data_IF_064887477829
#
_entry.id   IF_064887477829
#
_cell.length_a   1.000
_cell.length_b   1.000
_cell.length_c   1.000
_cell.angle_alpha   90.00
_cell.angle_beta   90.00
_cell.angle_gamma   90.00
#
_symmetry.space_group_name_H-M   'P 1'
#
loop_
_entity.id
_entity.type
_entity.pdbx_description
1 polymer ?
#
# COMPACT_ATOMS: atom_id res chain seq x y z
N UNK A 1 -7.70 12.23 23.51
CA UNK A 1 -7.37 12.29 21.58
C UNK A 1 -6.48 12.57 21.56
N UNK A 2 -5.25 13.24 21.73
CA UNK A 2 -3.91 13.24 21.61
C UNK A 2 -3.27 12.21 21.02
N UNK A 3 -3.26 10.81 21.80
CA UNK A 3 -2.88 9.66 21.25
C UNK A 3 -3.25 8.75 20.34
N UNK A 4 -4.24 9.32 19.98
CA UNK A 4 -4.88 8.44 18.85
C UNK A 4 -4.47 9.09 17.32
N UNK A 5 -4.11 10.41 17.54
CA UNK A 5 -3.61 11.03 16.46
C UNK A 5 -2.32 11.03 15.93
N UNK A 6 -1.62 10.70 16.83
CA UNK A 6 -0.27 10.01 16.48
C UNK A 6 0.33 8.90 16.84
N UNK A 7 -0.80 8.18 16.77
CA UNK A 7 -0.76 6.55 15.94
C UNK A 7 -1.11 6.80 14.57
N UNK A 8 -2.16 7.32 14.65
CA UNK A 8 -2.38 7.38 12.75
C UNK A 8 -1.20 8.27 12.00
N UNK A 9 -0.66 9.24 12.63
CA UNK A 9 0.68 9.93 12.02
C UNK A 9 1.90 8.76 11.81
N UNK A 10 1.87 7.43 12.82
CA UNK A 10 3.02 6.95 13.09
C UNK A 10 2.83 5.79 11.83
N UNK A 11 0.86 5.37 11.56
CA UNK A 11 0.63 4.47 10.86
C UNK A 11 0.75 5.20 9.30
N UNK A 12 0.71 6.34 8.90
CA UNK A 12 0.44 7.18 7.92
C UNK A 12 1.92 6.98 6.97
N UNK A 13 3.04 7.32 8.23
CA UNK A 13 4.40 7.39 8.17
C UNK A 13 5.02 5.78 7.41
N UNK A 14 4.63 4.75 8.18
CA UNK A 14 4.80 3.77 7.76
C UNK A 14 4.27 3.25 6.40
N UNK A 15 3.01 3.34 5.94
CA UNK A 15 2.61 3.28 4.63
C UNK A 15 2.69 3.98 4.29
N UNK A 16 3.67 5.25 3.97
CA UNK A 16 4.03 5.96 3.27
C UNK A 16 5.65 5.57 2.68
N UNK A 17 6.39 5.00 2.87
CA UNK A 17 7.70 4.20 3.28
C UNK A 17 7.12 2.75 2.48
N UNK A 18 6.16 2.06 2.90
CA UNK A 18 5.95 0.74 2.13
C UNK A 18 5.61 1.24 0.58
N UNK A 19 4.79 2.18 0.50
CA UNK A 19 4.55 2.57 -1.05
C UNK A 19 6.11 3.25 -2.01
N UNK A 20 7.08 3.66 -1.35
CA UNK A 20 8.14 3.73 -1.56
C UNK A 20 8.66 2.37 -2.40
N UNK A 21 8.34 1.50 -1.11
CA UNK A 21 9.42 0.29 -1.06
C UNK A 21 8.49 -0.50 -2.93
N UNK A 22 7.27 -0.30 -2.76
CA UNK A 22 6.75 -1.11 -3.53
C UNK A 22 6.55 -0.44 -5.05
N UNK A 23 6.79 0.53 -5.23
CA UNK A 23 7.59 1.41 -6.22
C UNK A 23 9.02 0.82 -6.73
N UNK A 24 9.55 0.40 -6.09
CA UNK A 24 11.07 -0.30 -6.17
C UNK A 24 11.02 -1.38 -6.67
N UNK A 25 9.87 -2.17 -5.95
CA UNK A 25 9.49 -3.50 -6.43
C UNK A 25 9.48 -3.90 -7.44
N UNK A 26 8.36 -3.34 -8.17
CA UNK A 26 7.47 -3.31 -9.08
C UNK A 26 8.45 -2.56 -10.19
N UNK A 27 9.53 -1.77 -10.28
CA UNK A 27 10.64 -1.57 -10.88
C UNK A 27 11.76 -2.86 -11.25
N UNK A 28 11.99 -3.00 -9.76
CA UNK A 28 12.49 -4.62 -10.15
C UNK A 28 12.02 -5.98 -10.43
N UNK A 29 10.51 -6.07 -10.66
CA UNK A 29 10.03 -7.27 -11.07
C UNK A 29 9.85 -7.77 -10.25
N UNK A 30 9.65 -7.75 -9.00
CA UNK A 30 9.95 -8.37 -7.81
C UNK A 30 7.92 -8.71 -7.50
N UNK A 31 7.45 -9.71 -8.22
CA UNK A 31 6.10 -9.63 -8.41
C UNK A 31 5.41 -9.63 -7.38
N UNK A 32 5.67 -11.07 -6.49
CA UNK A 32 4.83 -11.86 -5.25
C UNK A 32 5.12 -10.41 -4.00
N UNK A 33 6.73 -10.12 -4.11
CA UNK A 33 6.97 -8.95 -2.87
C UNK A 33 5.89 -7.88 -2.86
N UNK A 34 5.83 -7.82 -4.25
CA UNK A 34 5.10 -6.54 -4.42
C UNK A 34 3.30 -6.62 -4.35
N UNK A 35 2.91 -7.79 -4.55
CA UNK A 35 1.46 -8.37 -4.31
C UNK A 35 1.28 -8.62 -2.31
N UNK A 36 2.15 -8.81 -1.78
CA UNK A 36 2.80 -8.99 -0.14
C UNK A 36 2.44 -7.70 -0.05
N UNK A 37 3.47 -6.65 -0.42
CA UNK A 37 3.74 -5.49 -0.30
C UNK A 37 2.25 -4.21 -0.04
N UNK A 38 1.67 -4.72 -1.55
CA UNK A 38 0.49 -4.10 -1.72
C UNK A 38 -1.04 -4.37 -0.72
N UNK A 39 -0.87 -5.34 -0.23
CA UNK A 39 -2.10 -6.06 0.64
C UNK A 39 -1.82 -5.69 2.10
N UNK A 40 -0.19 -5.40 2.42
CA UNK A 40 -0.06 -4.74 3.75
C UNK A 40 -0.49 -3.14 3.82
N UNK A 41 -0.49 -2.38 2.69
CA UNK A 41 -0.85 -1.17 2.17
C UNK A 41 -1.89 -1.04 2.69
N UNK A 42 -3.21 -2.27 1.86
CA UNK A 42 -4.61 -1.91 2.18
C UNK A 42 -5.04 -2.23 3.56
N UNK A 43 -4.23 -2.97 4.69
CA UNK A 43 -4.78 -3.10 5.74
C UNK A 43 -4.49 -1.73 6.76
N UNK A 44 -2.89 -1.15 6.09
CA UNK A 44 -2.85 0.36 6.99
C UNK A 44 -3.80 1.07 6.42
N UNK A 45 -4.23 1.66 4.99
CA UNK A 45 -5.60 2.00 4.75
C UNK A 45 -6.65 2.17 5.48
N UNK A 46 -7.21 0.90 5.73
CA UNK A 46 -8.24 0.65 6.32
C UNK A 46 -8.33 0.87 7.57
N UNK A 47 -7.07 0.88 8.41
CA UNK A 47 -6.83 1.12 9.45
C UNK A 47 -7.16 2.56 10.02
N UNK A 48 -6.66 3.32 8.88
CA UNK A 48 -6.67 5.12 8.93
C UNK A 48 -7.68 5.64 8.18
N UNK A 49 -9.02 4.72 7.56
CA UNK A 49 -10.13 5.28 7.29
C UNK A 49 -9.81 5.90 5.94
N UNK A 50 -8.83 5.25 5.16
CA UNK A 50 -8.25 6.48 3.94
C UNK A 50 -8.63 5.10 2.96
N UNK A 51 -9.22 5.08 2.76
CA UNK A 51 -9.58 3.52 2.11
C UNK A 51 -8.68 3.94 0.82
N UNK A 52 -7.94 3.16 0.13
CA UNK A 52 -7.58 2.76 -1.71
C UNK A 52 -8.13 3.32 -2.67
N UNK A 53 -7.93 4.18 -3.44
CA UNK A 53 -8.93 4.00 -4.74
C UNK A 53 -9.14 2.76 -5.39
N UNK A 54 -10.10 1.81 -5.58
CA UNK A 54 -10.14 0.51 -6.47
C UNK A 54 -9.50 0.61 -7.52
N UNK A 55 -9.37 1.22 -8.35
CA UNK A 55 -8.96 1.55 -9.54
C UNK A 55 -7.23 2.10 -10.21
N UNK A 56 -6.40 2.58 -8.73
CA UNK A 56 -5.07 1.62 -8.71
C UNK A 56 -4.96 0.77 -8.62
N UNK A 57 -5.38 -0.47 -7.50
CA UNK A 57 -5.56 -1.44 -7.05
C UNK A 57 -5.42 -2.51 -8.16
N UNK A 58 -7.08 -2.68 -8.77
CA UNK A 58 -7.45 -3.02 -10.50
C UNK A 58 -6.24 -2.77 -11.43
N UNK A 59 -5.99 -1.58 -11.49
CA UNK A 59 -4.65 -1.26 -12.64
C UNK A 59 -3.17 -2.28 -12.41
N UNK A 60 -2.92 -1.90 -11.37
CA UNK A 60 -1.58 -3.38 -10.95
C UNK A 60 -1.93 -4.71 -11.21
N UNK A 61 -3.09 -5.44 -10.77
CA UNK A 61 -3.62 -6.60 -10.88
C UNK A 61 -4.04 -6.84 -12.65
N UNK A 62 -4.71 -6.21 -13.31
CA UNK A 62 -5.19 -5.91 -14.59
C UNK A 62 -3.31 -6.14 -15.24
N UNK A 63 -2.99 -5.02 -15.66
CA UNK A 63 -1.27 -5.02 -15.85
C UNK A 63 -0.72 -6.40 -15.65
N UNK A 64 -0.73 -7.01 -14.81
CA UNK A 64 0.39 -8.05 -14.36
C UNK A 64 -0.64 -9.49 -14.70
N UNK A 65 -1.97 -9.90 -14.89
CA UNK A 65 -2.66 -11.45 -14.68
C UNK A 65 -3.70 -11.30 -16.30
N UNK A 66 -3.59 -9.92 -16.26
CA UNK A 66 -4.20 -10.10 -18.17
C UNK A 66 -3.52 -9.24 -19.16
N UNK A 67 -1.69 -10.28 -18.99
CA UNK A 67 -1.03 -9.89 -20.74
C UNK A 67 -0.53 -11.32 -20.23
#
# INVERSE_FOLDING_TARGET
>A
MAGKDKNEAAIRAIRDRLLADLAELDRLGEDIATIELNSAIEILNKRLGEPTDDNEVIALWTKRFMN
#
